data_IF_395034779813
#
_entry.id   IF_395034779813
#
_cell.length_a   1.000
_cell.length_b   1.000
_cell.length_c   1.000
_cell.angle_alpha   90.00
_cell.angle_beta   90.00
_cell.angle_gamma   90.00
#
_symmetry.space_group_name_H-M   'P 1'
#
loop_
_entity.id
_entity.type
_entity.pdbx_description
1 polymer ?
#
# COMPACT_ATOMS: atom_id res chain seq x y z
N UNK A 1 -58.62 8.83 -69.34
CA UNK A 1 -58.84 10.08 -69.59
C UNK A 1 -57.93 10.98 -68.24
N UNK A 2 -56.96 11.46 -69.08
CA UNK A 2 -56.16 12.78 -68.72
C UNK A 2 -55.54 12.61 -67.47
N UNK A 3 -54.02 12.29 -67.18
CA UNK A 3 -52.98 13.15 -67.61
C UNK A 3 -52.75 14.07 -66.55
N UNK A 4 -51.68 14.37 -65.96
CA UNK A 4 -50.56 15.06 -65.03
C UNK A 4 -49.84 14.60 -64.64
N UNK A 5 -47.97 14.27 -64.95
CA UNK A 5 -47.18 15.32 -65.18
C UNK A 5 -46.23 15.96 -64.18
N UNK A 6 -45.16 15.86 -63.52
CA UNK A 6 -44.05 16.36 -63.63
C UNK A 6 -43.04 16.83 -62.07
N UNK A 7 -41.90 16.25 -61.74
CA UNK A 7 -41.99 16.54 -60.43
C UNK A 7 -39.86 15.86 -60.55
N UNK A 8 -38.88 15.75 -61.27
CA UNK A 8 -37.38 15.51 -61.25
C UNK A 8 -36.58 15.19 -59.95
N UNK A 9 -35.96 14.40 -60.42
CA UNK A 9 -34.29 13.93 -59.96
C UNK A 9 -33.61 14.57 -59.06
N UNK A 10 -33.04 14.16 -57.90
CA UNK A 10 -31.83 14.77 -57.74
C UNK A 10 -30.81 13.33 -56.88
N UNK A 11 -30.51 12.83 -57.52
CA UNK A 11 -29.62 12.09 -56.86
C UNK A 11 -28.31 12.94 -55.56
N UNK A 12 -28.39 12.36 -54.36
CA UNK A 12 -27.04 12.38 -53.63
C UNK A 12 -27.19 11.10 -52.81
N UNK A 13 -26.04 10.83 -52.78
CA UNK A 13 -25.57 9.69 -51.76
C UNK A 13 -24.30 10.32 -51.29
N UNK A 14 -24.33 10.26 -49.74
CA UNK A 14 -23.25 10.56 -49.00
C UNK A 14 -22.30 8.96 -48.75
N UNK A 15 -21.21 8.51 -48.91
CA UNK A 15 -19.97 8.09 -48.73
C UNK A 15 -20.11 7.81 -47.05
N UNK A 16 -20.65 6.29 -46.45
CA UNK A 16 -20.28 6.10 -45.04
C UNK A 16 -19.05 5.84 -44.91
N UNK A 17 -17.84 6.77 -44.18
CA UNK A 17 -16.85 6.63 -43.74
C UNK A 17 -16.88 7.27 -42.71
N UNK A 18 -17.88 6.89 -41.50
CA UNK A 18 -17.68 7.43 -39.85
C UNK A 18 -16.79 5.99 -39.36
N UNK A 19 -15.31 7.14 -39.25
CA UNK A 19 -14.28 5.69 -38.12
C UNK A 19 -15.23 6.14 -36.28
N UNK A 20 -15.68 5.21 -36.25
CA UNK A 20 -16.33 5.53 -34.91
C UNK A 20 -15.47 5.17 -33.86
N UNK A 21 -14.00 5.72 -33.62
CA UNK A 21 -13.19 5.77 -32.44
C UNK A 21 -14.14 5.37 -31.60
N UNK A 22 -14.45 4.16 -30.43
CA UNK A 22 -15.11 4.16 -29.52
C UNK A 22 -14.11 4.43 -28.28
N UNK A 23 -13.98 5.53 -27.52
CA UNK A 23 -13.30 5.87 -26.77
C UNK A 23 -14.36 6.05 -25.48
N UNK A 24 -14.58 4.33 -25.14
CA UNK A 24 -15.28 3.82 -23.56
C UNK A 24 -14.60 3.27 -22.59
N UNK A 25 -14.12 3.31 -21.67
CA UNK A 25 -13.34 2.34 -20.74
C UNK A 25 -14.03 1.19 -20.46
N UNK A 26 -14.36 0.29 -21.36
CA UNK A 26 -14.90 -0.94 -20.99
C UNK A 26 -14.41 -1.67 -19.88
N UNK A 27 -15.14 -1.17 -18.44
CA UNK A 27 -15.22 -1.84 -17.12
C UNK A 27 -16.26 -3.00 -16.97
N UNK A 28 -16.40 -3.74 -17.74
CA UNK A 28 -17.34 -5.09 -17.61
C UNK A 28 -17.17 -6.34 -16.65
N UNK A 29 -17.56 -6.90 -16.55
CA UNK A 29 -16.96 -8.27 -15.56
C UNK A 29 -16.76 -9.53 -16.71
N UNK A 30 -17.16 -8.86 -18.44
CA UNK A 30 -16.88 -9.65 -19.29
C UNK A 30 -15.43 -9.98 -19.65
N UNK A 31 -14.54 -9.31 -19.16
CA UNK A 31 -13.70 -9.17 -19.19
C UNK A 31 -12.72 -11.14 -18.56
N UNK A 32 -13.37 -10.91 -17.47
CA UNK A 32 -12.97 -12.18 -16.45
C UNK A 32 -12.77 -13.56 -16.98
N UNK A 33 -13.53 -13.37 -18.37
CA UNK A 33 -13.62 -14.79 -19.33
C UNK A 33 -12.99 -14.79 -20.04
N UNK A 34 -12.33 -13.84 -20.56
CA UNK A 34 -11.22 -13.80 -21.38
C UNK A 34 -9.69 -13.27 -21.44
N UNK A 35 -9.41 -13.28 -20.41
CA UNK A 35 -7.91 -13.34 -19.71
C UNK A 35 -8.04 -13.61 -18.07
N UNK A 36 -8.36 -14.86 -18.12
CA UNK A 36 -7.77 -15.73 -16.83
C UNK A 36 -6.03 -16.35 -17.43
N UNK A 37 -5.45 -14.84 -16.88
CA UNK A 37 -4.11 -15.52 -16.81
C UNK A 37 -3.72 -16.84 -15.55
N UNK A 38 -3.29 -17.47 -16.26
CA UNK A 38 -3.40 -18.93 -15.15
C UNK A 38 -3.10 -18.32 -14.26
N UNK A 39 -3.54 -17.96 -12.59
CA UNK A 39 -2.65 -17.96 -11.36
C UNK A 39 -2.18 -18.20 -11.26
N UNK A 40 -0.53 -17.82 -10.92
CA UNK A 40 0.38 -18.45 -10.93
C UNK A 40 0.36 -19.76 -9.69
N UNK A 41 1.34 -20.67 -9.85
CA UNK A 41 1.33 -21.80 -8.83
C UNK A 41 1.65 -21.63 -7.56
N UNK A 42 0.87 -21.73 -6.42
CA UNK A 42 1.11 -21.24 -5.17
C UNK A 42 2.50 -21.53 -4.70
N UNK A 43 3.28 -19.85 -4.59
CA UNK A 43 4.59 -20.09 -4.16
C UNK A 43 4.57 -21.08 -2.93
N UNK A 44 6.12 -22.00 -3.41
CA UNK A 44 6.20 -23.08 -2.26
C UNK A 44 6.58 -22.65 -0.87
N UNK A 45 5.88 -23.50 0.20
CA UNK A 45 5.94 -23.12 1.18
C UNK A 45 7.54 -23.28 2.50
N UNK A 46 8.21 -22.33 2.70
CA UNK A 46 9.10 -22.86 3.73
C UNK A 46 9.36 -24.15 4.68
N UNK A 47 9.97 -25.04 4.45
CA UNK A 47 9.42 -26.65 5.63
C UNK A 47 9.62 -26.05 6.77
N UNK A 48 8.98 -27.17 7.48
CA UNK A 48 9.06 -26.84 9.41
C UNK A 48 10.67 -26.94 9.45
N UNK A 49 11.16 -26.23 10.38
CA UNK A 49 12.49 -26.15 11.74
C UNK A 49 12.26 -27.62 12.14
N UNK A 50 13.80 -28.14 12.83
CA UNK A 50 13.83 -29.58 13.59
C UNK A 50 12.61 -29.21 14.97
N UNK A 51 13.12 -28.33 15.73
CA UNK A 51 11.82 -27.68 16.62
C UNK A 51 10.50 -27.38 16.31
N UNK A 52 9.94 -27.22 15.15
CA UNK A 52 8.68 -26.78 15.09
C UNK A 52 7.90 -28.22 14.16
N UNK A 53 9.05 -29.21 13.85
CA UNK A 53 8.66 -30.30 13.35
C UNK A 53 8.28 -31.51 14.77
N UNK A 54 9.32 -31.33 15.99
CA UNK A 54 8.74 -32.13 16.97
C UNK A 54 7.77 -31.36 17.45
N UNK A 55 7.62 -30.11 17.85
CA UNK A 55 6.50 -29.16 18.63
C UNK A 55 4.62 -29.35 17.46
N UNK A 56 4.73 -29.80 16.89
CA UNK A 56 3.96 -30.74 15.83
C UNK A 56 3.54 -32.15 16.48
N UNK A 57 4.24 -32.74 15.91
CA UNK A 57 4.21 -33.84 16.57
C UNK A 57 3.52 -34.20 17.98
N UNK A 58 4.24 -33.50 18.88
CA UNK A 58 3.64 -33.34 20.17
C UNK A 58 2.97 -32.76 20.78
N UNK A 59 2.60 -31.91 20.15
CA UNK A 59 1.25 -30.90 20.23
C UNK A 59 -0.17 -32.46 20.44
N UNK A 60 -0.68 -33.20 19.16
CA UNK A 60 -1.39 -33.92 19.31
C UNK A 60 -1.65 -34.82 20.33
N UNK A 61 0.21 -35.44 20.74
CA UNK A 61 -0.25 -36.01 21.76
C UNK A 61 -0.78 -35.06 23.34
N UNK A 62 -0.21 -34.42 23.61
CA UNK A 62 -0.59 -33.85 24.58
C UNK A 62 -1.81 -33.00 24.60
N UNK A 63 -2.32 -33.24 23.36
CA UNK A 63 -4.19 -32.75 23.34
C UNK A 63 -4.99 -33.51 23.65
N UNK A 64 -4.71 -34.68 22.96
CA UNK A 64 -5.25 -36.27 23.58
C UNK A 64 -5.03 -36.84 24.76
N UNK A 65 -4.14 -36.42 25.16
CA UNK A 65 -4.08 -36.70 26.72
C UNK A 65 -4.54 -35.31 27.45
N UNK A 66 -4.59 -34.53 27.89
CA UNK A 66 -5.03 -32.93 28.30
C UNK A 66 -6.00 -32.20 27.26
N UNK A 67 -7.50 -32.84 27.12
CA UNK A 67 -8.44 -31.97 26.17
C UNK A 67 -8.78 -30.59 26.89
N UNK A 68 -8.27 -29.49 26.71
CA UNK A 68 -8.34 -28.51 27.74
C UNK A 68 -7.00 -27.48 27.94
N UNK A 69 -6.17 -28.43 27.88
CA UNK A 69 -4.77 -27.60 28.04
C UNK A 69 -4.84 -26.36 27.42
N UNK A 70 -4.00 -25.04 28.06
CA UNK A 70 -4.10 -23.78 26.98
C UNK A 70 -2.81 -23.86 25.88
N UNK A 71 -2.72 -23.11 24.78
CA UNK A 71 -1.62 -23.51 23.87
C UNK A 71 -0.60 -22.80 24.47
N UNK A 72 -0.70 -22.26 25.26
CA UNK A 72 0.36 -21.54 26.38
C UNK A 72 1.77 -22.23 26.74
N UNK A 73 0.43 -23.34 28.03
CA UNK A 73 0.98 -24.41 28.50
C UNK A 73 1.40 -25.33 28.08
N UNK A 74 0.78 -25.90 26.74
CA UNK A 74 1.47 -26.81 25.84
C UNK A 74 2.54 -26.61 25.21
N UNK A 75 2.51 -25.64 24.88
CA UNK A 75 3.88 -24.80 24.30
C UNK A 75 5.11 -24.70 25.19
N UNK A 76 4.99 -24.51 26.53
CA UNK A 76 6.17 -24.41 27.75
C UNK A 76 6.44 -26.08 28.00
N UNK A 77 5.29 -26.65 27.62
CA UNK A 77 5.46 -28.53 28.18
C UNK A 77 6.37 -28.78 26.66
N UNK A 78 6.10 -28.41 25.75
CA UNK A 78 7.46 -29.19 24.14
C UNK A 78 8.33 -27.89 24.32
N UNK A 79 8.38 -27.10 24.64
CA UNK A 79 9.62 -26.26 24.62
C UNK A 79 10.40 -26.76 26.40
N UNK A 80 9.81 -27.34 27.00
CA UNK A 80 10.98 -27.86 28.12
C UNK A 80 11.23 -29.70 27.68
N UNK A 81 10.53 -30.09 26.84
CA UNK A 81 10.24 -31.31 26.66
C UNK A 81 12.07 -31.49 25.50
N UNK A 82 11.23 -30.41 24.56
CA UNK A 82 12.94 -30.54 23.43
C UNK A 82 14.16 -30.12 24.06
N UNK A 83 14.23 -29.56 24.96
CA UNK A 83 15.38 -28.73 25.84
C UNK A 83 16.54 -30.27 26.41
N UNK A 84 15.54 -30.86 27.04
CA UNK A 84 15.65 -32.23 27.75
C UNK A 84 16.02 -33.40 26.57
N UNK A 85 16.15 -33.06 25.48
CA UNK A 85 15.74 -34.15 24.26
C UNK A 85 17.23 -34.64 24.35
N UNK A 86 18.08 -35.83 23.92
CA UNK A 86 19.23 -35.93 24.05
C UNK A 86 20.10 -35.33 22.06
N UNK A 87 21.36 -35.31 22.22
CA UNK A 87 21.72 -34.61 20.34
C UNK A 87 21.12 -35.80 19.62
N UNK A 88 21.04 -37.17 19.59
CA UNK A 88 20.54 -38.00 18.96
C UNK A 88 19.69 -37.57 17.97
N UNK A 89 18.40 -37.98 19.08
CA UNK A 89 16.99 -37.43 18.73
C UNK A 89 16.82 -35.79 18.15
N UNK A 90 17.49 -34.78 18.51
CA UNK A 90 17.56 -33.57 18.27
C UNK A 90 17.90 -33.90 15.80
N UNK A 91 19.32 -34.65 16.42
CA UNK A 91 19.55 -34.94 14.86
C UNK A 91 19.03 -35.47 14.13
N UNK A 92 18.03 -36.53 14.27
CA UNK A 92 17.43 -37.08 13.38
C UNK A 92 16.63 -36.24 13.08
N UNK A 93 15.62 -34.83 13.73
CA UNK A 93 14.95 -33.76 13.00
C UNK A 93 15.46 -32.80 12.53
N UNK A 94 17.12 -32.34 12.80
CA UNK A 94 18.26 -31.62 12.23
C UNK A 94 18.31 -32.60 10.46
N UNK A 95 18.32 -33.67 10.58
CA UNK A 95 18.75 -34.41 9.08
C UNK A 95 17.70 -34.42 8.21
N UNK A 96 15.97 -34.39 8.87
CA UNK A 96 14.74 -34.30 8.61
C UNK A 96 14.67 -32.80 7.70
N UNK A 97 15.01 -32.01 8.72
CA UNK A 97 14.81 -30.94 8.17
C UNK A 97 15.41 -30.27 7.32
N UNK A 98 17.08 -30.74 7.11
CA UNK A 98 18.04 -30.67 5.34
C UNK A 98 17.48 -31.17 4.62
N UNK A 99 16.94 -32.71 4.47
CA UNK A 99 16.26 -32.82 3.58
C UNK A 99 15.10 -32.31 2.78
N UNK A 100 14.14 -31.62 3.88
CA UNK A 100 13.03 -31.14 3.20
C UNK A 100 13.56 -29.27 2.89
N UNK A 101 14.45 -29.05 3.66
CA UNK A 101 15.33 -27.68 3.11
C UNK A 101 16.07 -28.21 1.73
N UNK A 102 16.30 -28.73 1.56
CA UNK A 102 16.78 -29.49 -0.08
C UNK A 102 15.71 -29.73 -1.40
N UNK A 103 14.66 -30.28 -0.93
CA UNK A 103 13.26 -30.50 -1.88
C UNK A 103 13.04 -28.94 -1.84
N UNK A 104 12.67 -28.05 -0.65
CA UNK A 104 12.08 -26.94 -0.82
C UNK A 104 12.67 -26.03 -2.17
N UNK A 105 13.90 -26.07 -1.68
CA UNK A 105 15.08 -25.37 -2.72
C UNK A 105 14.77 -25.46 -4.38
N UNK A 106 14.86 -27.14 -4.33
CA UNK A 106 14.65 -27.28 -6.00
C UNK A 106 13.32 -26.87 -6.67
N UNK A 107 12.10 -27.10 -5.28
CA UNK A 107 10.67 -26.70 -5.94
C UNK A 107 10.57 -24.88 -6.24
N UNK A 108 11.35 -24.21 -5.74
CA UNK A 108 11.62 -22.54 -5.12
C UNK A 108 12.16 -22.34 -6.45
N UNK A 109 12.94 -22.97 -6.63
CA UNK A 109 14.02 -22.61 -8.13
C UNK A 109 13.31 -22.82 -9.41
N UNK A 110 12.31 -23.93 -9.24
CA UNK A 110 11.36 -23.74 -10.89
C UNK A 110 10.22 -23.15 -10.47
N UNK A 111 9.30 -22.87 -9.24
CA UNK A 111 8.79 -21.70 -9.13
C UNK A 111 9.18 -20.36 -9.79
N UNK A 112 10.30 -19.91 -9.52
CA UNK A 112 10.63 -18.77 -9.86
C UNK A 112 11.03 -18.60 -11.47
N UNK A 113 11.40 -19.73 -11.56
CA UNK A 113 11.95 -19.86 -13.23
C UNK A 113 10.66 -20.09 -13.80
N UNK A 114 9.55 -20.18 -13.47
CA UNK A 114 8.10 -20.18 -14.12
C UNK A 114 7.78 -18.78 -14.50
N UNK A 115 7.43 -18.23 -13.55
CA UNK A 115 7.50 -16.65 -13.50
C UNK A 115 8.47 -15.88 -14.36
N UNK A 116 7.09 -14.78 -15.27
CA UNK A 116 7.33 -13.72 -15.99
C UNK A 116 7.81 -12.39 -15.02
N UNK A 117 8.42 -11.28 -15.38
CA UNK A 117 8.63 -10.59 -14.97
C UNK A 117 7.73 -9.32 -14.18
N UNK A 118 6.57 -9.66 -15.12
CA UNK A 118 5.48 -8.61 -14.51
C UNK A 118 4.97 -9.72 -13.20
N UNK A 119 4.97 -10.44 -13.71
CA UNK A 119 4.51 -11.48 -11.72
C UNK A 119 5.48 -11.39 -10.89
N UNK A 120 6.91 -11.22 -10.85
CA UNK A 120 7.74 -11.36 -10.11
C UNK A 120 7.40 -9.78 -9.37
N UNK A 121 7.51 -9.13 -10.34
CA UNK A 121 7.19 -7.17 -9.92
C UNK A 121 5.50 -6.94 -8.75
N UNK A 122 5.18 -7.75 -9.47
CA UNK A 122 3.53 -8.04 -8.63
C UNK A 122 3.66 -8.89 -6.97
N UNK A 123 4.55 -9.74 -7.09
CA UNK A 123 4.56 -10.50 -6.07
C UNK A 123 5.38 -9.47 -4.84
N UNK A 124 6.70 -8.78 -5.81
CA UNK A 124 7.45 -8.03 -4.98
C UNK A 124 6.42 -6.62 -4.18
N UNK A 125 5.59 -6.07 -5.03
CA UNK A 125 4.79 -5.28 -4.77
C UNK A 125 3.71 -5.21 -3.15
N UNK A 126 3.50 -6.68 -3.68
CA UNK A 126 2.56 -6.96 -2.43
C UNK A 126 3.21 -7.49 -1.26
N UNK A 127 4.86 -7.99 -1.13
CA UNK A 127 5.41 -7.74 0.04
C UNK A 127 5.74 -6.91 0.39
N UNK A 128 6.23 -5.77 -0.23
CA UNK A 128 6.12 -4.37 0.07
C UNK A 128 4.93 -3.41 0.74
N UNK A 129 3.58 -3.74 0.52
CA UNK A 129 2.54 -3.53 0.92
C UNK A 129 2.51 -4.09 2.02
N UNK A 130 2.45 -5.51 2.30
CA UNK A 130 2.26 -6.41 3.45
C UNK A 130 3.49 -6.00 4.74
N UNK A 131 4.55 -5.34 4.31
CA UNK A 131 5.77 -5.08 5.37
C UNK A 131 5.50 -3.73 5.57
N UNK A 132 4.74 -2.53 5.02
CA UNK A 132 4.24 -1.50 5.08
C UNK A 132 2.99 -1.48 6.01
N UNK A 133 1.78 -2.99 5.53
CA UNK A 133 0.92 -2.32 6.56
C UNK A 133 0.95 -3.21 8.35
N UNK A 134 2.37 -4.21 8.29
CA UNK A 134 2.41 -4.63 9.82
C UNK A 134 3.65 -3.75 10.34
N UNK A 135 4.30 -2.83 9.37
CA UNK A 135 4.94 -2.09 10.05
C UNK A 135 3.87 -1.01 10.48
N UNK A 136 3.09 -0.31 9.86
CA UNK A 136 2.17 0.71 10.28
C UNK A 136 1.33 0.06 11.65
N UNK A 137 0.89 -1.01 11.41
CA UNK A 137 0.60 -1.75 12.80
C UNK A 137 1.27 -1.63 13.97
N UNK A 138 2.62 -1.90 13.56
CA UNK A 138 3.44 -1.80 14.96
C UNK A 138 3.78 -0.54 15.38
N UNK A 139 3.45 0.55 14.94
CA UNK A 139 3.49 2.03 15.10
C UNK A 139 2.23 2.30 15.64
N UNK A 140 1.11 1.84 15.64
CA UNK A 140 -0.17 2.30 16.17
C UNK A 140 0.01 1.44 17.25
N UNK A 141 0.39 0.42 17.51
CA UNK A 141 0.44 -0.14 18.45
C UNK A 141 1.65 0.33 19.54
N UNK A 142 2.36 0.84 19.17
CA UNK A 142 3.66 1.84 20.15
C UNK A 142 2.88 3.06 20.42
N UNK A 143 2.22 4.11 19.64
CA UNK A 143 1.78 4.91 19.51
C UNK A 143 0.55 4.86 20.69
N UNK A 144 0.11 3.58 20.81
CA UNK A 144 -1.66 3.27 22.12
C UNK A 144 -0.45 2.87 22.93
N UNK A 145 1.10 2.72 23.47
CA UNK A 145 1.38 2.19 24.41
C UNK A 145 1.82 3.25 25.21
N UNK A 146 2.24 4.30 24.23
CA UNK A 146 2.54 5.51 24.49
C UNK A 146 1.44 6.70 25.23
N UNK A 147 0.24 6.12 25.16
CA UNK A 147 -0.91 6.96 25.25
C UNK A 147 -1.36 8.11 24.64
N UNK A 148 -0.86 8.04 23.70
CA UNK A 148 -1.19 9.38 21.92
C UNK A 148 -2.24 9.67 22.54
N UNK A 149 -2.89 11.38 22.44
CA UNK A 149 -4.09 11.46 22.37
C UNK A 149 -4.80 11.07 21.29
N UNK A 150 -6.05 10.58 21.16
CA UNK A 150 -6.95 10.25 20.70
C UNK A 150 -7.61 11.58 19.68
N UNK A 151 -7.86 11.40 18.30
CA UNK A 151 -8.05 12.48 17.37
C UNK A 151 -9.03 13.25 17.91
N UNK A 152 -9.83 14.60 17.63
CA UNK A 152 -11.14 15.06 18.46
C UNK A 152 -11.85 14.73 17.55
N UNK A 153 -13.23 14.62 18.02
CA UNK A 153 -14.32 13.94 17.93
C UNK A 153 -14.72 15.15 16.91
N UNK A 154 -15.37 14.45 15.72
CA UNK A 154 -16.67 15.94 14.93
C UNK A 154 -17.67 15.90 15.78
N UNK A 155 -18.85 16.89 15.42
CA UNK A 155 -20.10 17.20 16.04
C UNK A 155 -20.92 16.34 15.96
N UNK A 156 -20.74 15.15 14.63
CA UNK A 156 -21.43 14.27 14.14
C UNK A 156 -21.05 13.35 14.77
N UNK A 157 -19.84 13.23 15.62
CA UNK A 157 -19.23 11.65 16.30
C UNK A 157 -19.67 11.93 18.00
N UNK A 158 -20.03 13.38 18.26
CA UNK A 158 -20.78 13.54 19.79
C UNK A 158 -21.95 12.53 19.32
N UNK A 159 -22.64 13.44 18.75
CA UNK A 159 -24.29 12.96 18.40
C UNK A 159 -24.53 11.32 18.00
N UNK A 160 -23.66 11.06 17.08
CA UNK A 160 -23.32 9.08 16.75
C UNK A 160 -23.22 8.19 18.32
N UNK A 161 -22.08 9.23 19.22
CA UNK A 161 -21.96 8.20 20.39
C UNK A 161 -23.79 8.34 21.60
N UNK A 162 -24.09 9.44 21.37
CA UNK A 162 -25.25 9.66 22.25
C UNK A 162 -26.47 8.47 21.49
N UNK A 163 -26.92 8.99 20.05
CA UNK A 163 -27.77 8.25 19.66
C UNK A 163 -27.37 6.50 19.52
N UNK A 164 -26.21 6.55 19.42
CA UNK A 164 -26.20 4.77 19.15
C UNK A 164 -26.07 3.90 20.05
N UNK A 165 -26.05 4.64 21.89
CA UNK A 165 -26.17 3.97 22.56
C UNK A 165 -27.72 3.73 22.85
N UNK A 166 -28.98 4.58 22.02
CA UNK A 166 -30.23 4.41 22.42
C UNK A 166 -30.92 3.11 21.57
N UNK A 167 -30.13 3.11 20.19
CA UNK A 167 -30.91 2.28 19.41
C UNK A 167 -30.75 0.63 19.50
N UNK A 168 -31.78 0.12 19.80
CA UNK A 168 -31.30 -1.61 21.05
C UNK A 168 -32.12 -2.15 19.55
N UNK A 169 -31.61 -3.56 19.66
CA UNK A 169 -32.27 -4.77 18.26
C UNK A 169 -32.08 -4.84 16.93
N UNK A 170 -30.98 -3.46 16.66
CA UNK A 170 -31.26 -3.24 15.40
C UNK A 170 -29.33 -3.34 14.89
N UNK A 171 -28.84 -3.83 13.81
CA UNK A 171 -27.71 -4.44 13.41
C UNK A 171 -26.60 -3.41 13.10
N UNK A 172 -25.67 -3.31 13.89
CA UNK A 172 -24.36 -1.59 14.15
C UNK A 172 -24.57 -1.23 12.70
N UNK A 173 -24.88 -1.72 11.62
CA UNK A 173 -24.41 -0.81 10.07
C UNK A 173 -26.09 -0.30 10.10
N UNK A 174 -27.11 -0.70 10.57
CA UNK A 174 -28.67 -0.34 10.27
C UNK A 174 -28.48 0.88 10.86
N UNK A 175 -27.70 0.69 12.59
CA UNK A 175 -27.89 1.81 13.67
C UNK A 175 -26.77 2.97 12.96
N UNK A 176 -25.92 2.64 12.24
CA UNK A 176 -25.28 3.74 11.85
C UNK A 176 -26.00 4.51 10.68
N UNK A 177 -26.77 3.68 9.88
CA UNK A 177 -27.43 4.57 8.49
C UNK A 177 -28.53 5.21 9.44
N UNK A 178 -29.64 4.84 10.18
CA UNK A 178 -30.16 5.20 10.96
C UNK A 178 -30.01 6.87 11.47
N UNK A 179 -28.47 6.55 12.33
CA UNK A 179 -28.03 7.93 13.06
C UNK A 179 -27.39 8.83 11.84
N UNK A 180 -26.92 8.62 11.02
CA UNK A 180 -26.86 9.45 9.96
C UNK A 180 -28.28 10.31 9.08
N UNK A 181 -29.33 9.52 9.08
CA UNK A 181 -30.41 10.00 8.62
C UNK A 181 -30.83 11.11 9.67
N UNK A 182 -30.94 10.77 10.82
CA UNK A 182 -31.91 11.36 12.37
C UNK A 182 -30.97 12.66 11.98
N UNK A 183 -29.38 12.82 11.99
CA UNK A 183 -28.40 13.88 11.83
C UNK A 183 -28.68 14.77 10.39
N UNK A 184 -29.11 14.06 9.32
CA UNK A 184 -29.20 15.48 8.35
C UNK A 184 -30.58 16.03 8.36
N UNK A 185 -31.84 15.28 9.48
CA UNK A 185 -33.29 15.90 9.70
C UNK A 185 -33.07 17.12 10.75
N UNK A 186 -31.99 17.16 11.87
CA UNK A 186 -31.97 17.36 12.73
C UNK A 186 -31.73 19.13 12.35
N UNK A 187 -32.76 20.05 13.05
CA UNK A 187 -32.29 21.62 13.31
C UNK A 187 -31.02 22.18 13.61
N UNK A 188 -30.57 23.04 12.86
CA UNK A 188 -29.58 23.95 12.50
C UNK A 188 -29.24 24.41 14.26
N UNK A 189 -30.26 24.80 15.34
CA UNK A 189 -30.45 24.80 16.75
C UNK A 189 -29.58 23.67 17.49
N UNK A 190 -30.24 22.49 17.18
CA UNK A 190 -29.96 21.34 17.72
C UNK A 190 -28.21 20.77 17.43
N UNK A 191 -28.15 20.84 15.89
CA UNK A 191 -26.49 20.57 15.48
C UNK A 191 -25.59 21.91 16.32
N UNK A 192 -25.85 23.13 16.57
CA UNK A 192 -25.39 23.55 17.67
C UNK A 192 -24.41 23.58 18.28
N UNK A 193 -25.30 22.95 19.10
CA UNK A 193 -25.23 21.93 20.89
C UNK A 193 -23.85 21.38 20.51
N UNK A 194 -24.10 20.53 19.41
CA UNK A 194 -22.72 19.30 19.06
C UNK A 194 -21.38 20.19 18.50
N UNK A 195 -21.59 21.18 17.44
CA UNK A 195 -20.51 21.76 17.38
C UNK A 195 -19.85 22.29 18.45
N UNK A 196 -20.76 22.87 19.04
CA UNK A 196 -20.08 23.58 20.79
C UNK A 196 -19.16 22.60 21.07
N UNK A 197 -19.70 21.00 21.70
CA UNK A 197 -18.84 20.05 22.14
C UNK A 197 -17.47 20.04 21.20
N UNK A 198 -18.01 19.80 19.83
CA UNK A 198 -16.37 19.69 19.16
C UNK A 198 -15.67 20.39 19.35
N UNK A 199 -15.71 21.70 19.14
CA UNK A 199 -14.75 23.08 19.57
C UNK A 199 -14.51 22.67 21.29
N UNK A 200 -15.02 22.20 21.60
CA UNK A 200 -14.85 22.23 23.06
C UNK A 200 -13.20 20.67 23.22
N UNK A 201 -13.34 19.67 22.05
CA UNK A 201 -12.70 18.67 22.12
C UNK A 201 -11.58 19.19 21.42
N UNK A 202 -11.37 19.61 20.60
CA UNK A 202 -10.27 20.18 19.74
C UNK A 202 -9.69 21.04 20.40
N UNK A 203 -9.88 21.73 21.80
CA UNK A 203 -9.34 22.30 23.03
C UNK A 203 -8.84 21.28 23.87
N UNK A 204 -9.69 20.31 24.04
CA UNK A 204 -8.94 19.38 24.71
C UNK A 204 -8.10 18.37 24.11
N UNK A 205 -8.09 18.04 23.29
CA UNK A 205 -7.32 17.35 22.40
C UNK A 205 -5.77 18.06 22.57
N UNK A 206 -5.93 19.83 21.39
CA UNK A 206 -4.66 20.44 21.40
C UNK A 206 -4.06 20.67 23.01
N UNK A 207 -4.82 20.56 24.33
CA UNK A 207 -4.09 20.65 25.63
C UNK A 207 -3.00 19.48 25.58
N UNK A 208 -4.03 17.93 25.67
CA UNK A 208 -3.67 16.82 25.69
C UNK A 208 -2.27 16.54 24.75
N UNK A 209 -2.18 16.71 23.31
CA UNK A 209 -1.07 16.87 22.60
C UNK A 209 0.00 17.23 23.14
N UNK A 210 0.42 18.66 23.68
CA UNK A 210 0.70 19.63 23.96
C UNK A 210 2.02 18.99 25.07
N UNK A 211 1.16 18.21 26.37
CA UNK A 211 1.39 17.11 27.21
C UNK A 211 2.05 15.89 26.81
N UNK A 212 1.21 15.45 25.98
CA UNK A 212 2.08 14.34 24.83
C UNK A 212 3.46 14.53 24.58
N UNK A 213 3.16 15.59 23.68
CA UNK A 213 4.80 16.20 23.35
C UNK A 213 5.74 16.06 24.16
N UNK A 214 5.86 16.72 25.49
CA UNK A 214 6.65 17.03 25.92
C UNK A 214 7.42 15.44 26.61
N UNK A 215 5.56 14.78 27.00
CA UNK A 215 6.48 13.37 27.80
C UNK A 215 7.27 12.41 26.60
N UNK A 216 6.67 12.68 25.33
CA UNK A 216 7.43 12.13 24.49
C UNK A 216 9.12 12.65 24.17
N UNK A 217 9.57 13.99 24.27
CA UNK A 217 10.71 14.77 23.99
C UNK A 217 11.89 14.28 26.13
N UNK A 218 10.55 14.63 27.10
CA UNK A 218 11.49 13.85 28.53
C UNK A 218 11.78 12.26 28.23
N UNK A 219 11.13 11.30 27.83
CA UNK A 219 11.23 9.85 27.63
C UNK A 219 12.48 9.63 26.45
N UNK A 220 13.01 10.66 25.67
CA UNK A 220 13.76 10.73 24.56
C UNK A 220 13.20 9.63 22.93
N UNK A 221 11.98 9.86 23.17
CA UNK A 221 11.42 9.13 21.73
C UNK A 221 10.74 10.45 20.77
N UNK A 222 11.89 11.39 20.75
CA UNK A 222 11.24 12.90 19.50
C UNK A 222 11.11 11.94 18.22
N UNK A 223 11.63 10.45 17.63
CA UNK A 223 11.00 9.77 17.41
C UNK A 223 10.09 9.65 16.53
N UNK A 224 8.93 9.69 17.65
CA UNK A 224 7.66 9.59 17.13
C UNK A 224 6.78 10.79 16.73
N UNK A 225 7.82 11.99 17.44
CA UNK A 225 7.00 13.92 16.83
C UNK A 225 7.42 13.71 15.13
N UNK A 226 8.22 13.07 14.61
CA UNK A 226 9.38 13.41 13.42
C UNK A 226 8.26 13.54 12.19
N UNK A 227 6.92 12.62 12.39
CA UNK A 227 5.87 12.83 11.55
C UNK A 227 5.36 14.02 11.08
N UNK A 228 5.40 14.83 12.09
CA UNK A 228 4.66 15.95 12.55
C UNK A 228 5.84 17.11 11.85
N UNK A 229 6.99 16.93 11.65
CA UNK A 229 8.03 17.78 11.22
C UNK A 229 8.35 17.68 9.37
N UNK A 230 7.96 15.86 9.34
CA UNK A 230 8.17 15.57 7.95
C UNK A 230 6.61 16.05 7.05
N UNK A 231 5.51 16.22 8.16
CA UNK A 231 4.01 16.66 7.42
C UNK A 231 4.82 18.05 7.03
N UNK A 232 4.69 18.92 7.91
CA UNK A 232 4.73 20.16 7.89
C UNK A 232 5.73 20.61 6.61
N UNK A 233 7.27 19.79 6.92
CA UNK A 233 7.70 20.12 5.63
C UNK A 233 7.25 19.89 4.31
N UNK A 234 6.01 18.86 3.91
CA UNK A 234 5.73 18.26 2.88
C UNK A 234 4.90 19.47 2.43
N UNK A 235 4.04 19.84 3.62
CA UNK A 235 2.97 20.86 3.64
C UNK A 235 3.49 22.25 2.59
N UNK A 236 4.44 22.63 3.46
CA UNK A 236 5.15 23.81 3.10
C UNK A 236 5.77 23.77 1.56
N UNK A 237 6.81 22.32 1.38
CA UNK A 237 7.58 21.97 -0.02
C UNK A 237 6.22 22.46 -1.06
N UNK A 238 4.45 21.86 -0.90
CA UNK A 238 3.70 22.07 -1.71
C UNK A 238 2.69 23.60 -1.52
N UNK A 239 3.37 24.09 -0.59
CA UNK A 239 2.56 25.71 -0.79
C UNK A 239 3.76 27.02 -1.00
N UNK A 240 4.77 26.03 -1.61
CA UNK A 240 5.75 27.24 -2.34
C UNK A 240 6.03 26.95 -3.75
N UNK A 241 5.07 28.42 -4.54
CA UNK A 241 4.92 28.65 -5.98
C UNK A 241 6.04 27.56 -6.52
N UNK A 242 5.96 26.95 -7.46
CA UNK A 242 7.10 26.06 -8.69
C UNK A 242 7.61 27.42 -9.25
N UNK A 243 8.84 28.35 -8.63
CA UNK A 243 9.58 29.34 -9.31
C UNK A 243 9.87 28.54 -10.65
N UNK A 244 9.84 28.18 -11.70
CA UNK A 244 10.00 27.95 -12.56
C UNK A 244 11.51 29.73 -13.32
N UNK A 245 12.93 28.81 -13.12
CA UNK A 245 13.83 29.18 -12.59
C UNK A 245 14.25 29.97 -14.43
N UNK A 246 13.87 30.94 -15.32
CA UNK A 246 13.75 31.81 -15.87
C UNK A 246 15.35 31.48 -16.28
N UNK A 247 15.87 30.79 -17.66
CA UNK A 247 17.53 30.48 -18.00
C UNK A 247 17.31 31.49 -18.46
N UNK A 248 17.95 32.98 -18.32
CA UNK A 248 18.11 33.89 -19.29
C UNK A 248 18.98 33.24 -20.38
N UNK A 249 18.74 32.94 -21.55
CA UNK A 249 19.94 32.56 -22.75
C UNK A 249 20.59 34.39 -22.81
N UNK A 250 21.45 34.87 -22.65
CA UNK A 250 22.07 36.19 -23.45
C UNK A 250 22.28 35.56 -24.88
N UNK A 251 21.48 35.95 -25.93
CA UNK A 251 22.10 36.10 -27.14
C UNK A 251 23.20 37.58 -27.36
N UNK A 252 24.34 37.41 -27.93
CA UNK A 252 25.34 37.74 -28.08
C UNK A 252 25.48 38.01 -29.40
N UNK A 253 24.79 39.08 -30.27
CA UNK A 253 24.75 38.97 -31.88
C UNK A 253 26.43 39.94 -32.05
N UNK A 254 27.30 38.80 -32.16
CA UNK A 254 28.68 39.13 -32.87
C UNK A 254 28.71 39.12 -34.31
N UNK A 255 28.37 40.18 -35.37
CA UNK A 255 28.10 40.41 -37.20
C UNK A 255 29.55 39.84 -37.17
N UNK A 256 30.24 39.07 -38.11
CA UNK A 256 31.20 38.64 -38.84
C UNK A 256 30.95 38.77 -40.12
N UNK A 257 31.67 39.73 -40.74
CA UNK A 257 31.61 39.78 -42.22
C UNK A 257 32.44 38.92 -42.84
N UNK A 258 32.27 38.37 -43.90
CA UNK A 258 32.66 36.95 -44.90
C UNK A 258 33.87 37.67 -45.69
N UNK A 259 35.13 36.45 -45.55
CA UNK A 259 35.65 36.41 -46.93
C UNK A 259 37.00 35.97 -46.67
N UNK A 260 37.36 34.33 -46.55
CA UNK A 260 37.28 33.53 -48.10
C UNK A 260 38.06 32.31 -47.52
N UNK A 261 37.45 31.24 -48.26
CA UNK A 261 38.00 30.12 -48.91
C UNK A 261 39.52 30.27 -49.68
N UNK A 262 40.34 29.33 -49.60
CA UNK A 262 40.44 27.85 -49.90
C UNK A 262 41.50 27.03 -48.92
N UNK A 263 41.17 25.56 -49.23
CA UNK A 263 41.64 24.20 -49.03
C UNK A 263 43.41 24.49 -49.16
N UNK A 264 43.43 23.13 -48.59
CA UNK A 264 44.29 22.02 -48.93
C UNK A 264 44.84 20.84 -47.93
N UNK A 265 44.21 19.71 -48.09
CA UNK A 265 44.78 18.56 -47.32
C UNK A 265 46.11 18.52 -47.36
N UNK A 266 46.82 18.14 -46.43
CA UNK A 266 48.03 17.05 -45.75
C UNK A 266 48.14 16.81 -44.46
N UNK A 267 48.00 15.19 -44.08
CA UNK A 267 48.93 14.24 -43.52
C UNK A 267 49.59 15.02 -42.40
N UNK A 268 49.77 14.02 -41.35
CA UNK A 268 50.40 14.23 -40.34
C UNK A 268 50.75 12.23 -40.27
N UNK A 269 52.23 12.20 -40.05
CA UNK A 269 52.57 11.02 -39.69
C UNK A 269 53.31 11.37 -38.94
N UNK A 270 53.57 10.17 -37.96
CA UNK A 270 54.87 9.33 -36.59
C UNK A 270 55.30 10.50 -36.06
N UNK A 271 56.08 10.34 -35.05
CA UNK A 271 56.20 9.19 -33.85
C UNK A 271 56.41 9.24 -32.55
N UNK A 272 56.90 8.69 -31.79
CA UNK A 272 57.64 7.67 -31.36
C UNK A 272 56.92 7.43 -29.09
N UNK A 273 57.01 6.89 -28.68
CA UNK A 273 57.34 5.39 -28.62
C UNK A 273 58.48 5.53 -27.20
N UNK A 274 57.85 4.69 -26.07
CA UNK A 274 59.09 4.37 -24.93
C UNK A 274 57.88 2.99 -24.21
N UNK A 275 57.77 1.81 -23.95
CA UNK A 275 59.41 0.74 -23.65
C UNK A 275 59.33 1.14 -22.28
N UNK A 276 58.79 0.08 -21.01
CA UNK A 276 58.97 -1.36 -20.47
C UNK A 276 58.00 -1.85 -20.45
#
# INVERSE_FOLDING_TARGET
>A
MTAALLGRVLAYAPHAQSLLRCSAPCSGPARRWFCQEPEPPSAPKPPLRAFIRFYVGQTDTIKKQNPGITVSEMAKKVAHTWRNLSVSEKQAYKAAEEIDMQVYKEQLALYNAQLTPSQKAALMEERIKKKASTELKRQKRELAIFGKPKKPHSSFNFFMAERFQEAKGISAREKIKWVGDEWQNLSNSEKQYYVQLAEDDKIRYANEMKLWKEQMIEAGREDLLSWEKKSKMLRNKAKKPVTVSKVKTAMTVKTAKASSSPEVLAKVVETKKSEE
#
